data_IF_666766531606
#
_entry.id   IF_666766531606
#
_cell.length_a   1.000
_cell.length_b   1.000
_cell.length_c   1.000
_cell.angle_alpha   90.00
_cell.angle_beta   90.00
_cell.angle_gamma   90.00
#
_symmetry.space_group_name_H-M   'P 1'
#
loop_
_entity.id
_entity.type
_entity.pdbx_description
1 polymer ?
#
# COMPACT_ATOMS: atom_id res chain seq x y z
N UNK A 1 -37.65 -2.83 11.80
CA UNK A 1 -37.03 -3.27 10.67
C UNK A 1 -35.50 -3.87 11.17
N UNK A 2 -35.21 -5.19 10.66
CA UNK A 2 -34.22 -5.59 11.22
C UNK A 2 -33.00 -4.64 10.31
N UNK A 3 -31.49 -4.18 10.46
CA UNK A 3 -30.91 -3.55 9.74
C UNK A 3 -30.34 -4.57 9.17
N UNK A 4 -30.11 -4.26 7.47
CA UNK A 4 -29.15 -4.90 7.04
C UNK A 4 -27.78 -4.80 7.17
N UNK A 5 -27.15 -5.21 7.99
CA UNK A 5 -25.69 -5.41 7.87
C UNK A 5 -24.98 -5.53 6.59
N UNK A 6 -24.49 -4.73 6.09
CA UNK A 6 -23.38 -4.87 5.15
C UNK A 6 -22.13 -5.61 5.48
N UNK A 7 -22.19 -6.88 4.71
CA UNK A 7 -21.05 -7.85 4.54
C UNK A 7 -20.17 -7.56 3.93
N UNK A 8 -18.86 -6.76 4.90
CA UNK A 8 -17.62 -6.33 3.87
C UNK A 8 -16.64 -7.82 3.92
N UNK A 9 -15.94 -8.01 2.98
CA UNK A 9 -14.76 -8.91 2.58
C UNK A 9 -14.02 -8.43 2.79
N UNK A 10 -12.64 -8.50 3.52
CA UNK A 10 -11.54 -8.03 3.73
C UNK A 10 -10.56 -9.19 3.12
N UNK A 11 -9.13 -9.01 2.75
CA UNK A 11 -8.08 -9.92 2.06
C UNK A 11 -7.09 -9.54 3.24
N UNK A 12 -6.32 -10.47 3.85
CA UNK A 12 -5.00 -10.70 4.07
C UNK A 12 -3.84 -11.53 3.41
N UNK A 13 -2.44 -11.19 3.19
CA UNK A 13 -1.90 -12.00 3.19
C UNK A 13 -0.99 -11.42 1.44
N UNK A 14 -0.88 -11.77 0.62
CA UNK A 14 -0.20 -11.82 -0.61
C UNK A 14 -0.92 -11.72 -1.87
N UNK A 15 -1.18 -10.55 -2.59
CA UNK A 15 -2.01 -10.51 -3.79
C UNK A 15 -1.05 -10.18 -4.75
N UNK A 16 -1.02 -11.07 -6.20
CA UNK A 16 -0.68 -10.92 -6.94
C UNK A 16 -1.57 -9.69 -8.20
N UNK A 17 -0.86 -8.56 -8.00
CA UNK A 17 -2.33 -7.77 -9.09
C UNK A 17 -1.51 -7.33 -9.99
N UNK A 18 -2.09 -6.33 -10.99
CA UNK A 18 -1.77 -5.31 -12.20
C UNK A 18 -2.58 -4.32 -11.65
N UNK A 19 -1.71 -3.31 -12.41
CA UNK A 19 -2.44 -1.85 -12.43
C UNK A 19 -3.90 -2.02 -13.26
N UNK A 20 -4.72 -1.28 -12.56
CA UNK A 20 -6.23 -1.63 -13.60
C UNK A 20 -6.22 0.20 -13.49
N UNK A 21 -5.94 1.02 -13.15
CA UNK A 21 -6.27 2.70 -13.19
C UNK A 21 -5.61 3.01 -11.87
N UNK A 22 -5.35 4.10 -12.67
CA UNK A 22 -4.08 5.21 -12.15
C UNK A 22 -5.28 6.77 -11.64
N UNK A 23 -5.46 6.99 -10.70
CA UNK A 23 -6.48 8.45 -10.82
C UNK A 23 -7.89 8.39 -11.58
N UNK A 24 -8.26 7.33 -11.18
CA UNK A 24 -9.49 7.02 -11.89
C UNK A 24 -10.53 8.13 -11.79
N UNK A 25 -11.59 9.06 -12.97
CA UNK A 25 -12.72 9.68 -12.48
C UNK A 25 -13.55 8.77 -11.92
N UNK A 26 -14.57 9.75 -11.47
CA UNK A 26 -15.66 9.10 -10.84
C UNK A 26 -16.50 8.39 -12.20
N UNK A 27 -16.31 8.90 -12.81
CA UNK A 27 -17.52 7.54 -14.65
C UNK A 27 -16.17 6.39 -14.54
N UNK A 28 -15.30 6.38 -14.32
CA UNK A 28 -14.19 5.32 -14.86
C UNK A 28 -14.53 4.39 -13.41
N UNK A 29 -14.42 4.63 -12.11
CA UNK A 29 -14.66 4.26 -10.69
C UNK A 29 -15.90 3.45 -10.69
N UNK A 30 -17.24 4.02 -11.03
CA UNK A 30 -18.71 3.43 -11.47
C UNK A 30 -18.01 2.04 -12.52
N UNK A 31 -17.78 2.58 -13.73
CA UNK A 31 -17.20 1.38 -14.52
C UNK A 31 -16.46 0.10 -13.80
N UNK A 32 -15.73 0.51 -12.87
CA UNK A 32 -15.00 -0.49 -12.31
C UNK A 32 -15.48 -1.24 -11.32
N UNK A 33 -16.46 -0.69 -10.96
CA UNK A 33 -17.25 -1.20 -9.51
C UNK A 33 -17.16 -0.75 -8.20
N UNK A 34 -16.39 -0.01 -8.03
CA UNK A 34 -15.75 0.81 -7.08
C UNK A 34 -16.32 1.90 -6.80
N UNK A 35 -17.80 1.56 -5.80
CA UNK A 35 -18.32 2.28 -5.46
C UNK A 35 -18.18 2.69 -3.80
N UNK A 36 -17.82 4.00 -3.49
CA UNK A 36 -17.91 4.06 -2.66
C UNK A 36 -19.09 4.42 -1.23
N UNK A 37 -19.09 3.55 -0.01
CA UNK A 37 -20.72 3.81 0.98
C UNK A 37 -21.14 5.39 1.09
N UNK A 38 -20.38 6.62 1.00
CA UNK A 38 -20.73 7.51 0.80
C UNK A 38 -21.74 7.96 -0.76
N UNK A 39 -21.07 7.08 -1.79
CA UNK A 39 -21.43 7.56 -2.89
C UNK A 39 -23.44 6.50 -2.67
N UNK A 40 -23.26 5.06 -2.32
CA UNK A 40 -24.26 4.53 -2.08
C UNK A 40 -25.42 4.96 -1.22
N UNK A 41 -25.17 5.69 -0.46
CA UNK A 41 -25.58 6.70 0.66
C UNK A 41 -26.57 7.84 0.75
N UNK A 42 -25.70 8.42 -0.33
CA UNK A 42 -26.20 10.12 -0.93
C UNK A 42 -26.81 9.89 -2.71
N UNK A 43 -26.54 9.01 -2.88
CA UNK A 43 -27.23 8.90 -4.60
C UNK A 43 -26.08 9.85 -5.55
N UNK A 44 -24.93 10.49 -5.15
CA UNK A 44 -23.97 11.17 -5.12
C UNK A 44 -22.40 11.20 -5.25
N UNK A 45 -21.86 11.04 -6.19
CA UNK A 45 -20.30 10.22 -6.27
C UNK A 45 -19.65 12.28 -5.45
N UNK A 46 -18.86 12.25 -4.15
CA UNK A 46 -18.23 13.69 -4.98
C UNK A 46 -17.18 13.15 -5.65
N UNK A 47 -16.89 14.37 -6.18
CA UNK A 47 -15.29 14.08 -6.77
C UNK A 47 -14.48 13.77 -6.07
N UNK A 48 -13.31 13.26 -6.33
CA UNK A 48 -12.39 13.26 -5.56
C UNK A 48 -11.43 14.02 -5.79
N UNK A 49 -10.40 14.81 -4.68
CA UNK A 49 -9.98 15.12 -4.50
C UNK A 49 -8.35 14.99 -4.21
N UNK A 50 -7.63 14.87 -4.87
CA UNK A 50 -6.18 14.44 -4.79
C UNK A 50 -5.18 14.98 -4.49
N UNK A 51 -5.68 16.31 -4.38
CA UNK A 51 -4.60 17.54 -3.14
C UNK A 51 -5.13 17.54 -1.59
N UNK A 52 -4.05 17.58 -1.05
CA UNK A 52 -3.94 17.33 0.33
C UNK A 52 -3.74 18.87 1.01
N UNK A 53 -4.75 18.72 2.07
CA UNK A 53 -4.54 20.31 2.38
C UNK A 53 -2.66 20.90 2.44
N UNK A 54 -2.10 20.21 2.93
CA UNK A 54 -0.48 20.34 2.94
C UNK A 54 -0.11 20.42 1.63
N UNK A 55 -0.62 20.25 0.80
CA UNK A 55 -0.05 20.63 -0.61
C UNK A 55 0.88 19.41 -1.23
N UNK A 56 0.53 17.89 -0.49
CA UNK A 56 1.11 16.71 -0.93
C UNK A 56 -0.21 16.40 -2.13
N UNK A 57 0.18 15.87 -3.34
CA UNK A 57 0.04 15.04 -4.15
C UNK A 57 -0.66 14.06 -3.93
N UNK A 58 -2.03 13.29 -4.16
CA UNK A 58 -1.96 11.69 -4.34
C UNK A 58 -2.31 11.05 -5.16
N UNK A 59 -1.74 10.19 -4.98
CA UNK A 59 -1.29 9.39 -6.40
C UNK A 59 -1.88 7.99 -5.60
N UNK A 60 -3.41 7.51 -6.49
CA UNK A 60 -4.73 6.49 -6.00
C UNK A 60 -4.23 5.08 -7.43
N UNK A 61 -3.25 4.24 -7.18
CA UNK A 61 -3.37 3.08 -8.00
C UNK A 61 -4.27 2.22 -7.48
N UNK A 62 -5.03 1.67 -8.34
CA UNK A 62 -6.20 0.89 -8.44
C UNK A 62 -5.38 -0.72 -8.91
N UNK A 63 -5.62 -1.47 -8.08
CA UNK A 63 -5.25 -2.77 -8.37
C UNK A 63 -5.81 -3.91 -8.75
N UNK A 64 -5.43 -4.72 -9.47
CA UNK A 64 -6.86 -5.74 -9.81
C UNK A 64 -6.03 -7.08 -9.63
N UNK A 65 -6.10 -7.75 -9.18
CA UNK A 65 -5.83 -9.79 -9.09
C UNK A 65 -6.69 -10.34 -8.88
N UNK A 66 -6.44 -11.72 -8.33
CA UNK A 66 -7.35 -12.72 -8.03
C UNK A 66 -7.44 -13.38 -6.84
N UNK A 67 -8.70 -13.64 -5.91
CA UNK A 67 -7.95 -14.46 -5.08
C UNK A 67 -7.90 -16.25 -5.41
N UNK A 68 -7.98 -16.73 -4.54
CA UNK A 68 -7.38 -18.74 -4.33
C UNK A 68 -8.65 -19.32 -5.14
N UNK A 69 -9.95 -18.49 -5.21
CA UNK A 69 -10.90 -19.19 -5.79
C UNK A 69 -11.23 -18.47 -6.90
N UNK A 70 -10.43 -17.89 -7.73
CA UNK A 70 -10.23 -17.04 -8.90
C UNK A 70 -11.80 -15.95 -8.95
N UNK A 71 -11.80 -15.08 -7.61
CA UNK A 71 -12.41 -13.89 -7.70
C UNK A 71 -11.81 -12.30 -7.69
N UNK A 72 -12.36 -11.64 -8.62
CA UNK A 72 -11.66 -10.43 -8.77
C UNK A 72 -11.25 -9.58 -7.29
N UNK A 73 -10.28 -9.14 -6.82
CA UNK A 73 -9.64 -8.58 -6.17
C UNK A 73 -9.36 -7.23 -6.23
N UNK A 74 -10.23 -5.96 -5.76
CA UNK A 74 -9.54 -4.96 -6.10
C UNK A 74 -9.19 -3.74 -4.98
N UNK A 75 -7.93 -3.48 -4.77
CA UNK A 75 -7.74 -2.68 -3.87
C UNK A 75 -6.78 -1.40 -4.44
N UNK A 76 -6.73 -0.67 -3.37
CA UNK A 76 -6.10 1.14 -3.85
C UNK A 76 -5.32 1.10 -2.86
N UNK A 77 -4.11 1.53 -3.77
CA UNK A 77 -2.83 1.92 -3.28
C UNK A 77 -2.04 3.61 -3.03
N UNK A 78 -2.51 3.93 -2.56
CA UNK A 78 -2.44 5.51 -2.29
C UNK A 78 -1.07 5.63 -1.71
N UNK A 79 -0.16 6.34 -2.63
CA UNK A 79 0.81 7.39 -2.37
C UNK A 79 0.96 8.71 -2.41
N UNK A 80 1.87 9.25 -1.62
CA UNK A 80 1.54 10.58 -1.37
C UNK A 80 3.24 11.67 -1.87
N UNK A 81 2.98 12.52 -2.69
CA UNK A 81 4.22 13.35 -3.61
C UNK A 81 4.05 14.88 -3.40
N UNK A 82 5.27 15.32 -2.99
CA UNK A 82 5.39 16.85 -3.27
C UNK A 82 6.67 17.20 -3.60
N UNK A 83 6.63 18.33 -4.15
CA UNK A 83 8.17 18.44 -4.86
C UNK A 83 8.68 19.27 -3.85
N UNK A 84 9.23 18.93 -2.68
CA UNK A 84 9.63 19.14 -1.94
C UNK A 84 10.84 18.45 -1.18
N UNK A 85 11.95 18.94 -0.52
CA UNK A 85 13.08 17.48 -0.07
C UNK A 85 12.19 17.01 0.91
N UNK A 86 12.48 15.25 0.70
CA UNK A 86 12.44 14.53 2.23
C UNK A 86 12.91 15.11 3.70
N UNK A 87 11.77 14.73 4.65
CA UNK A 87 12.29 14.79 5.73
C UNK A 87 13.94 14.23 6.28
N UNK A 88 14.68 15.48 6.59
CA UNK A 88 16.06 14.38 7.13
C UNK A 88 15.35 13.65 7.99
N UNK A 89 16.59 12.67 8.62
CA UNK A 89 16.15 11.36 9.48
C UNK A 89 16.40 12.24 10.64
N UNK A 90 16.05 11.39 12.37
CA UNK A 90 16.24 11.88 13.45
C UNK A 90 17.45 12.76 13.70
N UNK A 91 18.46 12.08 13.29
CA UNK A 91 20.23 12.56 13.35
C UNK A 91 20.59 13.46 12.32
N UNK A 92 19.50 13.89 11.61
CA UNK A 92 19.94 15.16 10.81
C UNK A 92 20.56 14.92 9.06
N UNK A 93 20.47 12.87 8.87
CA UNK A 93 21.36 12.76 7.40
C UNK A 93 20.02 13.21 6.48
N UNK A 94 20.35 13.64 5.06
CA UNK A 94 19.60 13.99 4.57
C UNK A 94 19.29 12.41 3.50
N UNK A 95 18.01 12.63 3.02
CA UNK A 95 17.53 11.49 2.27
C UNK A 95 18.11 11.15 0.45
N UNK A 96 19.14 10.77 0.21
CA UNK A 96 19.62 10.91 -1.17
C UNK A 96 18.43 9.60 -1.95
N UNK A 97 18.54 9.90 -3.20
CA UNK A 97 18.15 8.84 -4.05
C UNK A 97 19.37 8.96 -5.65
N UNK A 98 19.62 7.66 -5.86
CA UNK A 98 20.76 7.37 -7.21
C UNK A 98 20.34 7.12 -8.18
N UNK A 99 20.78 7.29 -9.56
CA UNK A 99 20.37 6.65 -10.90
C UNK A 99 19.69 5.11 -11.05
N UNK A 100 19.65 4.15 -10.04
CA UNK A 100 19.32 2.91 -9.63
C UNK A 100 17.77 3.28 -8.66
N UNK A 101 17.17 4.25 -8.73
CA UNK A 101 16.12 4.41 -7.80
C UNK A 101 16.68 4.20 -6.02
N UNK A 102 17.47 3.62 -5.30
CA UNK A 102 17.64 3.24 -4.56
C UNK A 102 18.01 4.47 -3.59
N UNK A 103 17.63 4.60 -2.41
CA UNK A 103 17.59 5.05 -1.38
C UNK A 103 18.21 5.34 -0.62
N UNK A 104 19.26 5.93 -0.29
CA UNK A 104 19.86 6.13 1.32
C UNK A 104 20.04 7.53 2.11
N UNK A 105 20.29 7.76 3.46
CA UNK A 105 20.49 8.86 4.59
C UNK A 105 21.58 8.58 4.43
N UNK A 106 22.31 9.99 3.73
CA UNK A 106 23.56 10.25 3.77
C UNK A 106 23.56 11.39 5.21
N UNK A 107 25.21 11.30 5.68
CA UNK A 107 25.42 13.12 6.33
C UNK A 107 25.96 14.26 5.27
N UNK A 108 25.15 15.29 5.63
CA UNK A 108 25.47 16.45 4.55
C UNK A 108 26.35 16.86 3.95
N UNK A 109 27.89 16.53 5.44
CA UNK A 109 29.35 16.65 4.57
C UNK A 109 29.30 15.32 3.56
N UNK A 110 28.87 14.70 3.24
CA UNK A 110 29.27 13.63 2.29
C UNK A 110 28.48 14.06 0.58
N UNK A 111 27.27 14.73 0.90
CA UNK A 111 26.39 15.27 -0.16
C UNK A 111 27.04 16.33 -1.36
N UNK A 112 27.55 17.16 0.01
CA UNK A 112 28.28 18.59 -0.57
C UNK A 112 29.20 18.16 -1.31
N UNK A 113 29.96 17.13 -0.81
CA UNK A 113 31.35 16.44 -1.68
C UNK A 113 30.82 15.89 -2.87
N UNK A 114 29.60 15.54 -3.14
CA UNK A 114 29.12 14.65 -4.28
C UNK A 114 29.64 13.09 -3.90
N UNK A 115 30.03 12.30 -2.98
CA UNK A 115 30.34 10.99 -2.32
C UNK A 115 29.48 10.53 -1.84
N UNK A 116 29.13 9.14 -1.69
CA UNK A 116 28.42 8.52 -0.91
C UNK A 116 29.19 7.46 0.16
N UNK A 117 28.78 7.60 1.57
CA UNK A 117 29.78 6.66 2.84
C UNK A 117 29.44 5.55 2.13
N UNK A 118 29.35 5.03 1.23
CA UNK A 118 28.37 3.29 1.25
C UNK A 118 28.49 2.74 -0.52
N UNK A 119 30.10 3.30 -0.75
CA UNK A 119 30.34 2.76 -2.43
C UNK A 119 30.14 1.55 -2.65
N UNK A 120 30.05 0.59 -2.34
CA UNK A 120 29.40 -0.83 -2.26
C UNK A 120 28.00 -1.13 -2.78
N UNK A 121 27.26 -0.59 -1.98
CA UNK A 121 25.58 -0.57 -2.50
C UNK A 121 24.92 0.77 -3.29
N UNK A 122 25.50 1.82 -2.49
CA UNK A 122 24.96 2.63 -3.13
C UNK A 122 26.19 4.16 -3.60
N UNK A 123 26.25 4.19 -5.05
CA UNK A 123 27.25 5.03 -5.41
C UNK A 123 26.66 6.41 -6.07
N UNK A 124 27.60 7.43 -6.52
CA UNK A 124 27.27 8.54 -7.09
C UNK A 124 26.69 8.42 -8.69
N UNK A 125 26.14 9.01 -9.29
CA UNK A 125 25.89 10.31 -9.11
C UNK A 125 24.49 10.01 -8.04
N UNK A 126 23.86 10.74 -7.26
CA UNK A 126 22.35 10.81 -6.34
C UNK A 126 22.53 12.42 -6.07
N UNK A 127 20.75 12.07 -5.84
CA UNK A 127 20.45 13.85 -5.65
C UNK A 127 19.31 13.75 -4.55
N UNK A 128 18.85 14.38 -4.10
CA UNK A 128 18.27 14.73 -2.81
C UNK A 128 16.90 14.02 -3.26
N UNK A 129 16.49 13.13 -2.35
CA UNK A 129 14.88 12.29 -2.70
C UNK A 129 13.61 13.62 -2.01
N UNK A 130 13.44 13.45 -3.03
CA UNK A 130 11.43 14.84 -2.75
C UNK A 130 10.67 13.81 -2.03
N UNK A 131 9.67 13.94 -1.07
CA UNK A 131 8.97 13.54 -0.25
C UNK A 131 7.88 12.73 -1.26
N UNK A 132 8.43 11.08 -0.87
CA UNK A 132 7.18 10.20 -1.74
C UNK A 132 7.98 9.82 -2.74
N UNK A 133 8.93 10.68 -3.42
CA UNK A 133 9.96 10.04 -4.76
C UNK A 133 10.12 8.50 -4.52
N UNK A 134 10.87 7.98 -3.53
CA UNK A 134 11.50 6.71 -3.17
C UNK A 134 10.10 6.10 -3.23
N UNK A 135 9.07 6.27 -2.54
CA UNK A 135 8.44 5.26 -2.62
C UNK A 135 7.42 5.24 -4.19
N UNK A 136 7.23 5.97 -4.31
CA UNK A 136 6.59 6.11 -6.71
C UNK A 136 7.68 5.05 -6.93
N UNK A 137 9.13 5.71 -6.72
CA UNK A 137 9.88 4.89 -7.55
C UNK A 137 10.05 3.74 -7.44
N UNK A 138 10.25 3.07 -6.19
CA UNK A 138 9.93 1.66 -5.57
C UNK A 138 8.72 0.98 -6.05
N UNK A 139 7.44 1.59 -5.91
CA UNK A 139 6.74 1.00 -6.76
C UNK A 139 6.44 0.41 -8.20
N UNK A 140 7.27 1.88 -8.83
CA UNK A 140 7.05 1.71 -10.12
C UNK A 140 7.87 0.35 -10.53
N UNK A 141 9.24 0.73 -10.22
CA UNK A 141 10.00 -0.02 -10.78
C UNK A 141 9.69 -1.45 -10.46
N UNK A 142 8.98 -2.02 -9.34
CA UNK A 142 8.31 -2.88 -8.92
C UNK A 142 7.51 -3.63 -9.62
N UNK A 143 6.82 -2.61 -10.66
CA UNK A 143 5.43 -2.57 -11.13
C UNK A 143 6.05 -3.21 -12.69
N UNK A 144 7.12 -2.35 -13.15
CA UNK A 144 7.55 -2.74 -14.00
C UNK A 144 8.91 -3.77 -14.37
N UNK A 145 8.76 -5.01 -13.33
CA UNK A 145 9.73 -5.83 -12.96
C UNK A 145 10.86 -5.61 -13.25
N UNK A 146 11.14 -4.65 -12.90
CA UNK A 146 13.24 -4.39 -13.19
C UNK A 146 13.78 -4.94 -12.39
N UNK A 147 15.05 -4.88 -12.25
CA UNK A 147 15.99 -5.71 -11.79
C UNK A 147 16.67 -4.72 -10.92
N UNK A 148 17.80 -5.07 -10.00
CA UNK A 148 17.61 -4.14 -8.87
C UNK A 148 19.45 -3.44 -9.66
N UNK A 149 19.87 -4.10 -11.00
CA UNK A 149 20.99 -3.64 -11.73
C UNK A 149 20.36 -2.91 -12.94
N UNK A 150 19.63 -2.61 -13.28
CA UNK A 150 19.00 -1.53 -13.84
C UNK A 150 18.47 -0.58 -13.41
N UNK A 151 18.37 0.56 -14.39
CA UNK A 151 18.36 2.03 -14.20
C UNK A 151 17.08 2.23 -14.03
N UNK A 152 16.75 3.12 -12.50
CA UNK A 152 15.23 3.15 -12.19
C UNK A 152 14.52 3.77 -13.46
N UNK A 153 13.05 3.88 -13.76
CA UNK A 153 12.22 4.29 -14.40
C UNK A 153 12.30 5.99 -14.07
N UNK A 154 12.99 6.73 -14.88
CA UNK A 154 12.62 8.05 -15.19
C UNK A 154 11.73 9.02 -14.75
N UNK A 155 11.29 9.63 -14.22
CA UNK A 155 9.96 10.37 -13.45
C UNK A 155 10.10 11.68 -13.83
N UNK A 156 9.54 12.64 -14.34
CA UNK A 156 8.89 13.76 -14.22
C UNK A 156 8.27 14.03 -12.88
N UNK A 157 8.75 13.83 -12.17
CA UNK A 157 8.36 14.20 -10.55
C UNK A 157 8.46 15.79 -10.46
N UNK A 158 8.71 16.35 -11.15
CA UNK A 158 8.02 18.25 -10.79
C UNK A 158 6.74 17.95 -11.36
N UNK A 159 6.31 17.53 -12.46
CA UNK A 159 4.99 17.14 -13.03
C UNK A 159 4.11 16.50 -12.62
N UNK A 160 4.81 15.54 -11.90
CA UNK A 160 3.52 13.70 -11.13
C UNK A 160 3.22 14.84 -9.80
N UNK A 161 3.94 15.81 -8.89
CA UNK A 161 3.60 16.28 -7.91
C UNK A 161 2.32 17.46 -8.06
N UNK A 162 2.70 17.77 -9.27
CA UNK A 162 1.28 18.74 -9.75
C UNK A 162 -0.07 18.28 -10.26
N UNK A 163 0.17 16.73 -10.45
CA UNK A 163 -0.85 16.17 -10.64
C UNK A 163 -1.11 15.53 -12.24
N UNK A 164 -0.13 16.46 -12.86
CA UNK A 164 0.38 15.44 -14.48
C UNK A 164 0.70 14.12 -14.30
N UNK A 165 -0.20 13.48 -14.22
CA UNK A 165 0.46 11.88 -14.62
C UNK A 165 0.45 10.87 -15.98
N UNK A 166 0.25 11.78 -16.80
CA UNK A 166 0.14 11.50 -18.36
C UNK A 166 1.98 10.05 -18.42
N UNK A 167 2.48 10.46 -17.92
CA UNK A 167 4.24 9.20 -17.79
C UNK A 167 3.58 8.11 -17.75
N UNK A 168 3.16 8.44 -16.73
CA UNK A 168 2.41 7.22 -15.31
C UNK A 168 1.31 6.25 -16.20
N UNK A 169 0.73 7.19 -17.00
CA UNK A 169 -0.49 6.98 -17.79
C UNK A 169 0.12 6.00 -19.09
N UNK A 170 1.07 6.54 -19.36
CA UNK A 170 1.78 5.69 -20.78
C UNK A 170 2.47 4.88 -20.69
N UNK A 171 3.53 4.28 -18.85
CA UNK A 171 3.53 3.15 -18.75
C UNK A 171 2.45 2.20 -18.55
N UNK A 172 1.29 2.55 -17.73
CA UNK A 172 0.06 1.43 -17.66
C UNK A 172 -0.43 0.97 -19.41
N UNK A 173 -0.33 1.87 -20.03
CA UNK A 173 -0.77 1.21 -21.46
C UNK A 173 0.12 0.62 -22.51
N UNK A 174 1.31 0.88 -21.92
CA UNK A 174 3.03 0.27 -22.71
C UNK A 174 2.39 -1.15 -21.76
N UNK A 175 2.46 -1.25 -20.74
CA UNK A 175 2.80 -2.50 -19.70
C UNK A 175 1.52 -3.17 -19.09
N UNK A 176 0.08 -2.73 -19.81
CA UNK A 176 -0.90 -3.36 -18.91
C UNK A 176 -1.10 -5.30 -18.18
N UNK A 177 0.36 -5.90 -18.89
CA UNK A 177 -0.10 -7.17 -18.03
C UNK A 177 0.84 -7.17 -17.29
N UNK A 178 2.06 -6.28 -16.74
CA UNK A 178 2.58 -6.49 -15.70
C UNK A 178 2.15 -6.47 -14.15
N UNK A 179 2.71 -7.57 -13.69
CA UNK A 179 1.85 -7.69 -12.40
C UNK A 179 3.22 -7.47 -11.79
N UNK A 180 2.56 -7.35 -10.26
CA UNK A 180 3.53 -6.40 -8.68
C UNK A 180 2.83 -7.30 -8.35
N UNK A 181 3.74 -7.66 -6.91
CA UNK A 181 2.95 -8.71 -5.42
C UNK A 181 2.74 -7.39 -4.29
N UNK A 182 1.80 -7.47 -4.06
CA UNK A 182 1.11 -6.65 -2.78
C UNK A 182 1.30 -7.08 -1.67
N UNK A 183 0.69 -6.69 -0.47
CA UNK A 183 0.70 -7.46 1.09
C UNK A 183 -0.21 -6.70 1.11
N UNK A 184 -1.42 -7.34 1.63
CA UNK A 184 -2.99 -6.87 2.21
C UNK A 184 -2.89 -6.99 3.12
N UNK A 185 -3.38 -5.94 4.19
CA UNK A 185 -3.78 -5.95 5.37
C UNK A 185 -5.02 -5.45 5.54
N UNK A 186 -5.75 -5.72 7.19
CA UNK A 186 -6.53 -4.55 7.31
C UNK A 186 -6.77 -3.86 8.53
N UNK A 187 -6.90 -2.72 8.52
CA UNK A 187 -6.84 -1.37 9.57
C UNK A 187 -7.74 -1.14 10.36
N UNK A 188 -7.87 -1.32 11.70
CA UNK A 188 -8.75 -0.62 12.62
C UNK A 188 -8.43 0.51 12.89
N UNK A 189 -9.82 1.59 12.26
CA UNK A 189 -9.85 3.08 12.64
C UNK A 189 -10.57 2.81 14.01
N UNK A 190 -10.36 3.96 14.77
CA UNK A 190 -10.50 4.48 16.13
C UNK A 190 -11.98 4.21 16.59
N UNK A 191 -13.43 4.35 15.52
CA UNK A 191 -14.58 4.02 15.78
C UNK A 191 -14.39 2.49 15.45
N UNK A 192 -13.68 1.37 15.39
CA UNK A 192 -13.93 -0.20 15.28
C UNK A 192 -14.20 -0.37 13.51
N UNK A 193 -14.29 0.63 12.83
CA UNK A 193 -14.29 0.22 10.98
C UNK A 193 -13.05 -0.59 10.56
N UNK A 194 -13.37 -1.32 10.16
CA UNK A 194 -11.85 -2.20 9.43
C UNK A 194 -12.20 -1.61 7.94
N UNK A 195 -10.73 -1.18 7.15
CA UNK A 195 -10.49 -0.81 6.14
C UNK A 195 -9.65 -2.17 5.22
N UNK A 196 -10.04 -2.06 4.36
CA UNK A 196 -8.78 -2.61 3.03
C UNK A 196 -7.88 -1.75 2.89
N UNK A 197 -6.63 -2.44 3.38
CA UNK A 197 -5.01 -1.42 3.25
C UNK A 197 -3.89 -2.28 2.81
N UNK A 198 -2.80 -1.76 1.54
CA UNK A 198 -1.89 -2.31 1.07
C UNK A 198 -0.49 -2.02 2.47
N UNK A 199 0.75 -2.69 2.32
CA UNK A 199 1.42 -2.54 3.18
C UNK A 199 2.53 -1.42 2.43
N UNK A 200 2.20 -0.23 2.98
CA UNK A 200 2.59 0.96 2.44
C UNK A 200 4.48 0.70 2.31
N UNK A 201 5.36 0.22 2.68
CA UNK A 201 6.91 -0.02 3.12
C UNK A 201 7.34 -0.72 2.27
N UNK A 202 6.48 -1.75 1.47
CA UNK A 202 7.07 -2.83 0.73
C UNK A 202 5.93 -3.21 -0.62
N UNK A 203 7.02 -3.24 -2.24
CA UNK A 203 6.19 -4.29 -2.72
C UNK A 203 7.33 -4.95 -3.70
N UNK A 204 6.56 -5.78 -4.24
CA UNK A 204 8.10 -6.58 -4.75
C UNK A 204 7.59 -7.23 -6.32
N UNK A 205 8.60 -7.08 -7.44
CA UNK A 205 8.14 -7.64 -8.52
C UNK A 205 7.73 -8.91 -8.58
N UNK A 206 6.79 -9.25 -9.52
CA UNK A 206 6.05 -10.70 -9.16
C UNK A 206 6.94 -11.69 -9.46
N UNK A 207 8.24 -11.60 -10.21
CA UNK A 207 9.00 -12.65 -9.94
C UNK A 207 9.71 -12.89 -8.71
N UNK A 208 9.48 -12.12 -8.04
CA UNK A 208 10.69 -12.38 -6.51
C UNK A 208 9.75 -14.02 -5.71
N UNK A 209 10.67 -14.58 -5.46
CA UNK A 209 9.96 -15.63 -4.86
C UNK A 209 10.74 -15.57 -3.31
N UNK A 210 11.77 -14.60 -2.78
CA UNK A 210 12.54 -14.59 -1.50
C UNK A 210 11.29 -13.47 -1.10
N UNK A 211 10.61 -14.04 0.20
CA UNK A 211 9.76 -12.79 1.24
C UNK A 211 10.49 -12.33 2.48
N UNK A 212 12.13 -12.71 2.80
CA UNK A 212 12.19 -12.51 3.90
C UNK A 212 12.90 -10.96 4.11
N UNK A 213 12.60 -10.13 2.89
CA UNK A 213 13.23 -8.78 3.26
C UNK A 213 11.25 -8.12 3.32
N UNK A 214 10.26 -8.61 2.71
CA UNK A 214 9.30 -8.40 3.12
C UNK A 214 8.52 -8.81 4.79
N UNK A 215 9.31 -9.79 5.30
CA UNK A 215 8.94 -10.20 6.34
C UNK A 215 9.83 -9.65 7.44
N UNK A 216 10.45 -9.58 7.34
CA UNK A 216 11.73 -8.10 7.91
C UNK A 216 11.05 -7.07 8.07
N UNK A 217 10.67 -6.44 7.09
CA UNK A 217 9.42 -4.48 7.14
C UNK A 217 8.75 -5.44 8.01
N UNK A 218 7.86 -6.07 7.81
CA UNK A 218 6.43 -6.52 8.57
C UNK A 218 6.88 -6.70 10.53
N UNK A 219 7.51 -7.67 10.44
CA UNK A 219 7.68 -7.51 11.69
C UNK A 219 8.29 -6.12 12.61
N UNK A 220 9.17 -5.22 11.86
CA UNK A 220 9.83 -4.08 12.04
C UNK A 220 8.51 -3.36 12.50
N UNK A 221 7.86 -3.49 11.21
CA UNK A 221 6.58 -2.32 11.04
C UNK A 221 5.78 -2.66 12.50
N UNK A 222 4.91 -4.20 12.83
CA UNK A 222 4.58 -4.49 14.08
C UNK A 222 5.24 -4.06 14.87
N UNK A 223 6.37 -4.56 15.31
CA UNK A 223 6.96 -4.47 16.78
C UNK A 223 6.68 -2.59 16.99
N UNK A 224 6.13 -1.55 16.23
CA UNK A 224 6.05 -0.21 16.59
C UNK A 224 4.84 -0.24 17.07
N UNK A 225 4.82 0.52 18.45
CA UNK A 225 3.25 0.81 19.06
C UNK A 225 2.04 1.56 17.90
N UNK A 226 2.43 2.21 17.16
CA UNK A 226 1.56 3.01 16.53
C UNK A 226 0.81 2.19 15.35
N UNK A 227 1.39 0.91 15.12
CA UNK A 227 0.72 -0.23 13.72
C UNK A 227 0.36 -0.85 14.69
N UNK A 228 0.38 -1.23 15.82
CA UNK A 228 -0.43 -2.25 16.75
C UNK A 228 -1.99 -2.28 16.38
N UNK A 229 -2.56 -1.90 16.03
CA UNK A 229 -4.30 -1.51 15.06
C UNK A 229 -3.91 -1.44 13.49
N UNK A 230 -2.87 -1.30 13.05
CA UNK A 230 -3.30 -1.53 11.31
C UNK A 230 -2.96 -1.96 10.40
N UNK A 231 -2.71 -3.40 10.96
CA UNK A 231 -2.68 -4.60 10.08
C UNK A 231 -3.12 -5.87 11.08
N UNK A 232 -4.20 -6.55 10.70
CA UNK A 232 -4.89 -7.70 10.71
C UNK A 232 -4.04 -9.11 10.29
N UNK A 233 -2.90 -8.44 10.45
CA UNK A 233 -1.55 -9.50 8.95
C UNK A 233 -0.95 -10.44 10.18
N UNK A 234 -0.55 -11.65 10.60
CA UNK A 234 0.67 -12.07 11.09
C UNK A 234 2.18 -11.92 10.22
N UNK A 235 2.60 -12.01 10.70
CA UNK A 235 4.26 -12.83 10.46
C UNK A 235 4.14 -13.55 9.12
N UNK A 236 4.01 -14.60 9.78
CA UNK A 236 3.44 -16.24 9.38
C UNK A 236 2.88 -15.73 8.14
N UNK A 237 1.65 -14.97 7.77
CA UNK A 237 0.98 -14.82 6.56
C UNK A 237 1.97 -14.60 5.24
N UNK A 238 3.27 -14.17 5.61
CA UNK A 238 4.50 -13.28 4.50
C UNK A 238 4.87 -14.96 3.92
N UNK A 239 5.16 -16.31 4.75
CA UNK A 239 5.46 -17.24 3.90
C UNK A 239 4.61 -18.30 3.54
N UNK A 240 3.50 -17.91 3.72
CA UNK A 240 2.27 -18.72 2.90
C UNK A 240 2.24 -18.46 1.97
N UNK A 241 2.70 -17.19 1.87
CA UNK A 241 2.59 -16.36 0.34
C UNK A 241 1.55 -16.32 -0.09
N UNK A 242 0.16 -16.96 0.78
CA UNK A 242 -1.34 -16.86 -0.26
C UNK A 242 -2.23 -15.49 0.29
N UNK A 243 -3.55 -15.80 0.19
CA UNK A 243 -4.09 -14.87 0.01
C UNK A 243 -5.38 -15.57 0.66
N UNK A 244 -5.39 -14.98 2.12
CA UNK A 244 -6.92 -15.16 2.70
C UNK A 244 -7.58 -14.19 3.12
N UNK A 245 -8.66 -14.82 3.07
CA UNK A 245 -10.22 -14.00 2.87
C UNK A 245 -10.49 -13.87 4.37
N UNK A 246 -10.98 -12.91 4.91
CA UNK A 246 -11.38 -12.73 6.03
C UNK A 246 -12.90 -12.47 5.88
N UNK A 247 -13.84 -12.89 6.73
CA UNK A 247 -14.72 -12.73 6.40
C UNK A 247 -15.59 -12.15 7.78
N UNK A 248 -15.43 -10.49 7.41
CA UNK A 248 -15.57 -9.87 9.01
C UNK A 248 -17.46 -9.05 8.74
N UNK A 249 -18.24 -9.72 9.58
CA UNK A 249 -19.36 -8.76 10.21
C UNK A 249 -19.27 -6.96 10.86
N UNK A 250 -19.23 -6.19 9.94
CA UNK A 250 -18.90 -4.99 10.54
C UNK A 250 -20.63 -4.87 11.59
N UNK A 251 -20.56 -4.54 12.66
CA UNK A 251 -21.97 -4.34 12.97
C UNK A 251 -22.34 -2.41 12.78
N UNK A 252 -23.10 -2.31 12.63
CA UNK A 252 -23.48 -0.99 12.08
C UNK A 252 -24.09 -0.31 13.55
N UNK A 253 -23.10 0.35 14.11
CA UNK A 253 -23.42 1.28 15.49
C UNK A 253 -23.94 2.63 15.35
N UNK A 254 -25.30 2.31 15.44
CA UNK A 254 -26.10 3.80 15.09
C UNK A 254 -25.87 4.31 16.57
N UNK A 255 -25.14 5.45 16.65
CA UNK A 255 -25.20 6.61 17.47
C UNK A 255 -26.72 7.17 17.76
N UNK A 256 -27.61 6.62 18.19
CA UNK A 256 -28.69 7.33 18.94
C UNK A 256 -28.32 8.19 20.16
N UNK A 257 -28.64 9.29 19.65
CA UNK A 257 -28.54 10.50 20.30
C UNK A 257 -29.82 10.08 22.08
N UNK A 258 -28.51 9.80 23.08
CA UNK A 258 -29.81 9.98 24.38
C UNK A 258 -28.30 9.90 25.12
N UNK A 259 -29.03 10.83 26.08
CA UNK A 259 -27.78 11.51 27.52
C UNK A 259 -27.12 10.36 28.31
N UNK A 260 -26.39 10.11 29.28
CA UNK A 260 -26.20 9.69 30.51
C UNK A 260 -26.16 8.52 30.17
N UNK A 261 -25.18 7.62 30.55
CA UNK A 261 -25.04 6.74 31.98
C UNK A 261 -23.43 6.93 31.92
N UNK A 262 -22.72 6.65 32.93
CA UNK A 262 -20.98 5.79 33.48
C UNK A 262 -20.88 4.32 33.31
N UNK A 263 -19.54 4.03 32.92
CA UNK A 263 -19.26 2.67 33.36
C UNK A 263 -19.54 1.25 32.58
N UNK A 264 -18.43 0.88 31.93
CA UNK A 264 -17.22 0.17 32.49
C UNK A 264 -16.18 -0.06 31.38
N UNK A 265 -14.66 0.32 31.60
CA UNK A 265 -14.21 -0.35 30.91
C UNK A 265 -13.89 -2.43 31.18
N UNK A 266 -14.48 -2.63 30.28
CA UNK A 266 -14.03 -4.32 30.06
C UNK A 266 -13.39 -4.61 28.97
N UNK A 267 -12.46 -4.92 28.60
CA UNK A 267 -11.32 -5.44 27.79
C UNK A 267 -11.65 -6.98 28.04
N UNK A 268 -12.56 -7.82 26.64
CA UNK A 268 -12.21 -8.89 26.81
C UNK A 268 -11.20 -9.25 25.43
N UNK A 269 -10.56 -10.54 26.09
CA UNK A 269 -9.50 -10.99 25.47
C UNK A 269 -9.92 -11.55 23.70
N UNK A 270 -9.50 -11.22 22.50
CA UNK A 270 -9.39 -11.51 21.46
C UNK A 270 -9.19 -12.76 20.95
N UNK A 271 -10.31 -13.82 21.09
CA UNK A 271 -10.08 -14.88 20.57
C UNK A 271 -11.04 -15.42 19.37
N UNK A 272 -10.50 -16.25 18.72
CA UNK A 272 -11.41 -16.54 17.03
C UNK A 272 -11.04 -15.18 16.50
N UNK A 273 -9.67 -15.55 15.55
CA UNK A 273 -9.88 -15.71 13.83
C UNK A 273 -10.06 -17.11 13.30
N UNK A 274 -10.79 -17.36 12.58
CA UNK A 274 -11.54 -18.43 11.82
C UNK A 274 -10.59 -18.71 10.86
N UNK A 275 -9.44 -19.25 11.05
CA UNK A 275 -8.62 -19.34 10.07
C UNK A 275 -8.90 -20.94 9.55
N UNK A 276 -9.41 -21.19 8.04
CA UNK A 276 -9.31 -22.28 7.87
C UNK A 276 -8.16 -23.01 7.94
N UNK A 277 -8.19 -24.25 8.59
CA UNK A 277 -6.89 -24.63 8.54
C UNK A 277 -6.93 -26.16 7.35
N UNK A 278 -6.25 -25.78 6.69
CA UNK A 278 -6.32 -27.05 5.41
C UNK A 278 -4.64 -27.28 5.13
N UNK A 279 -4.90 -28.21 6.50
CA UNK A 279 -2.92 -28.95 5.33
C UNK A 279 -3.53 -29.59 4.40
N UNK A 280 -2.64 -28.98 3.60
CA UNK A 280 -2.43 -29.70 2.29
C UNK A 280 -0.83 -30.22 2.25
N UNK A 281 -0.32 -31.47 1.74
CA UNK A 281 0.91 -32.12 1.61
C UNK A 281 1.59 -31.10 0.67
N UNK A 282 2.81 -31.21 0.82
CA UNK A 282 3.89 -30.43 -0.53
C UNK A 282 4.29 -31.60 -1.48
N UNK A 283 2.93 -32.16 -2.21
CA UNK A 283 3.53 -32.48 -3.47
C UNK A 283 2.60 -32.29 -4.72
N UNK A 284 2.99 -31.53 -5.57
CA UNK A 284 2.56 -30.92 -6.82
C UNK A 284 3.04 -29.74 -7.28
N UNK A 285 3.99 -29.33 -8.01
CA UNK A 285 4.43 -28.39 -8.62
C UNK A 285 5.50 -29.29 -9.69
N UNK A 286 4.98 -28.83 -11.07
CA UNK A 286 5.88 -29.37 -12.37
C UNK A 286 6.75 -28.24 -12.09
N UNK A 287 7.76 -29.18 -12.91
CA UNK A 287 9.40 -28.26 -12.88
C UNK A 287 8.82 -27.04 -14.21
#
# INVERSE_FOLDING_TARGET
MPQESVRREHYVGILLAYVEAINPTDAERIEMGIVTQESLDSGRTKPVNYREEDGRYRIDFWLKGKDESGRDVRVRHSLFVKNEDARPSTVGNIQVINQQGKTAYIPQVFFEKGKSPYEDWFSAPFQRARVGEAELLHFVNAWMNKKTEDKAVVLDFASISKGNLKQLHQILQSDKASYVKIMLGVRIADDGRRFQTVFPRLVMPSWTINYERLHKELVNYLSNAQSRNDYGVTPDMVYDRKLYRLRVYDEVVTTSNSSNMVHSNMQEPISQLDLPITSMHDEDLPF
#
